data_IF_727578974762
#
_entry.id   IF_727578974762
#
_cell.length_a   1.000
_cell.length_b   1.000
_cell.length_c   1.000
_cell.angle_alpha   90.00
_cell.angle_beta   90.00
_cell.angle_gamma   90.00
#
_symmetry.space_group_name_H-M   'P 1'
#
loop_
_entity.id
_entity.type
_entity.pdbx_description
1 polymer ?
#
# COMPACT_ATOMS: atom_id res chain seq x y z
N UNK A 1 11.41 21.20 17.23
CA UNK A 1 10.78 20.25 17.20
C UNK A 1 9.92 19.88 18.46
N UNK A 2 8.64 19.71 18.01
CA UNK A 2 7.59 19.46 19.50
C UNK A 2 7.98 17.72 19.41
N UNK A 3 7.95 17.08 20.49
CA UNK A 3 7.64 15.57 21.08
C UNK A 3 6.20 15.42 19.94
N UNK A 4 5.91 14.13 19.62
CA UNK A 4 5.05 13.72 19.30
C UNK A 4 4.23 13.22 20.41
N UNK A 5 2.78 12.79 19.98
CA UNK A 5 1.52 12.42 21.57
C UNK A 5 2.05 11.16 21.59
N UNK A 6 2.13 11.03 22.39
CA UNK A 6 1.73 9.89 23.40
C UNK A 6 1.35 8.38 22.96
N UNK A 7 -0.06 8.89 22.45
CA UNK A 7 -0.96 7.72 21.83
C UNK A 7 -0.06 7.06 20.23
N UNK A 8 0.62 7.64 19.92
CA UNK A 8 1.21 7.45 18.72
C UNK A 8 2.14 5.95 18.79
N UNK A 9 2.78 5.73 19.94
CA UNK A 9 3.06 4.64 20.76
C UNK A 9 2.36 3.38 20.23
N UNK A 10 0.65 3.25 20.11
CA UNK A 10 0.05 2.49 20.15
C UNK A 10 -0.17 1.68 18.65
N UNK A 11 -0.04 2.90 17.73
CA UNK A 11 0.16 2.66 16.47
C UNK A 11 1.09 1.74 15.98
N UNK A 12 1.00 -0.15 15.87
CA UNK A 12 1.75 -0.74 15.61
C UNK A 12 2.49 -0.83 14.26
N UNK A 13 3.01 -1.78 13.50
CA UNK A 13 3.53 -1.73 12.77
C UNK A 13 2.55 -2.38 11.75
N UNK A 14 2.13 -1.68 10.36
CA UNK A 14 1.25 -1.71 9.41
C UNK A 14 2.11 -3.22 8.81
N UNK A 15 1.42 -4.55 8.39
CA UNK A 15 2.59 -5.53 8.12
C UNK A 15 1.99 -5.69 7.14
N UNK A 16 0.76 -4.77 5.91
CA UNK A 16 0.35 -4.80 4.67
C UNK A 16 1.05 -3.98 4.14
N UNK A 17 1.61 -3.02 4.58
CA UNK A 17 2.84 -2.12 3.57
C UNK A 17 4.36 -2.69 3.43
N UNK A 18 4.72 -3.53 4.75
CA UNK A 18 5.83 -4.64 4.58
C UNK A 18 6.12 -5.63 3.24
N UNK A 19 5.05 -6.27 3.18
CA UNK A 19 4.47 -7.27 1.98
C UNK A 19 4.88 -6.61 1.02
N UNK A 20 3.59 -5.50 0.75
CA UNK A 20 4.05 -4.91 -0.36
C UNK A 20 4.83 -3.97 -1.25
N UNK A 21 6.09 -3.51 -0.35
CA UNK A 21 6.86 -3.41 0.01
C UNK A 21 8.24 -3.99 -1.10
N UNK A 22 8.05 -5.70 0.00
CA UNK A 22 9.10 -6.84 -1.04
C UNK A 22 8.66 -7.04 -1.87
N UNK A 23 7.37 -7.05 -2.03
CA UNK A 23 6.94 -7.68 -3.92
C UNK A 23 7.59 -6.91 -4.45
N UNK A 24 6.84 -5.25 -4.53
CA UNK A 24 7.86 -4.37 -4.88
C UNK A 24 9.23 -4.54 -5.61
N UNK A 25 10.22 -4.34 -4.48
CA UNK A 25 11.17 -5.15 -4.49
C UNK A 25 11.65 -6.00 -5.56
N UNK A 26 11.08 -7.26 -5.60
CA UNK A 26 11.09 -8.16 -6.38
C UNK A 26 10.60 -8.04 -7.44
N UNK A 27 9.49 -7.42 -8.10
CA UNK A 27 8.89 -6.99 -9.69
C UNK A 27 10.38 -6.31 -9.93
N UNK A 28 10.55 -5.40 -8.97
CA UNK A 28 11.97 -4.29 -9.91
C UNK A 28 13.59 -5.28 -9.83
N UNK A 29 13.71 -6.42 -9.58
CA UNK A 29 14.39 -7.56 -9.96
C UNK A 29 13.63 -8.50 -11.26
N UNK A 30 12.72 -8.05 -11.90
CA UNK A 30 12.37 -8.88 -12.91
C UNK A 30 11.54 -9.95 -12.92
N UNK A 31 10.99 -10.02 -11.22
CA UNK A 31 10.24 -11.67 -11.09
C UNK A 31 8.67 -10.93 -11.24
N UNK A 32 8.47 -12.31 -11.60
CA UNK A 32 6.62 -11.96 -11.87
C UNK A 32 6.24 -12.51 -10.35
N UNK A 33 5.61 -11.43 -10.09
CA UNK A 33 4.40 -11.82 -9.13
C UNK A 33 3.25 -11.34 -8.91
N UNK A 34 2.46 -12.62 -7.95
CA UNK A 34 0.81 -12.84 -8.29
C UNK A 34 0.67 -12.14 -6.96
N UNK A 35 0.04 -10.83 -6.95
CA UNK A 35 -0.79 -9.66 -5.50
C UNK A 35 -2.10 -10.62 -5.23
N UNK A 36 -2.32 -11.08 -4.18
CA UNK A 36 -3.69 -11.68 -3.69
C UNK A 36 -3.79 -10.93 -2.56
N UNK A 37 -3.25 -9.96 -2.07
CA UNK A 37 -3.42 -9.00 -0.78
C UNK A 37 -4.67 -8.02 -0.70
N UNK A 38 -5.06 -8.12 0.18
CA UNK A 38 -6.09 -6.99 0.12
C UNK A 38 -5.84 -5.43 -0.55
N UNK A 39 -6.06 -5.22 -1.41
CA UNK A 39 -5.69 -4.07 -2.06
C UNK A 39 -7.21 -3.30 -2.73
N UNK A 40 -6.28 -1.89 -3.67
CA UNK A 40 -7.53 -1.95 -4.33
C UNK A 40 -8.06 -1.98 -5.77
N UNK A 41 -9.39 -2.19 -5.91
CA UNK A 41 -10.22 -2.65 -7.17
C UNK A 41 -9.32 -3.16 -8.61
N UNK A 42 -9.42 -3.79 -9.09
CA UNK A 42 -8.94 -4.39 -10.57
C UNK A 42 -9.59 -3.08 -11.73
N UNK A 43 -10.52 -2.60 -11.23
CA UNK A 43 -10.67 -1.44 -12.38
C UNK A 43 -10.49 -0.44 -11.70
N UNK A 44 -10.44 0.50 -12.62
CA UNK A 44 -10.25 2.32 -12.72
C UNK A 44 -10.74 3.03 -12.36
N UNK A 45 -10.90 3.83 -11.79
CA UNK A 45 -12.34 4.72 -11.20
C UNK A 45 -13.14 5.36 -12.36
N UNK A 46 -14.49 5.05 -12.52
CA UNK A 46 -15.49 4.95 -13.32
C UNK A 46 -15.23 6.45 -14.26
N UNK A 47 -15.77 6.40 -15.64
CA UNK A 47 -15.45 7.59 -16.83
C UNK A 47 -16.85 8.81 -16.38
N UNK A 48 -17.55 8.27 -15.76
CA UNK A 48 -18.95 9.13 -14.92
C UNK A 48 -18.35 9.78 -13.79
N UNK A 49 -17.11 9.73 -13.10
CA UNK A 49 -16.37 10.13 -11.98
C UNK A 49 -15.26 11.01 -12.44
N UNK A 50 -14.38 10.66 -13.63
CA UNK A 50 -13.28 11.47 -13.90
C UNK A 50 -13.45 12.75 -15.52
N UNK A 51 -14.40 11.95 -15.92
CA UNK A 51 -15.33 12.85 -17.19
C UNK A 51 -15.47 14.73 -16.58
N UNK A 52 -14.35 14.94 -16.92
CA UNK A 52 -15.07 16.96 -16.93
C UNK A 52 -14.95 17.11 -18.10
#
# INVERSE_FOLDING_TARGET
MRPLARRMGRLGTETAFEVLARARALEAQGRHIVHLEIGEPDFDTPRAITAA
#
